data_IF_709344927417
#
_entry.id   IF_709344927417
#
_cell.length_a   1.000
_cell.length_b   1.000
_cell.length_c   1.000
_cell.angle_alpha   90.00
_cell.angle_beta   90.00
_cell.angle_gamma   90.00
#
_symmetry.space_group_name_H-M   'P 1'
#
loop_
_entity.id
_entity.type
_entity.pdbx_description
1 polymer ?
#
# COMPACT_ATOMS: atom_id res chain seq x y z
N UNK A 1 -5.43 17.83 16.29
CA UNK A 1 -5.65 16.36 16.32
C UNK A 1 -4.57 15.66 16.41
N UNK A 2 -3.69 15.56 17.73
CA UNK A 2 -2.63 14.53 17.25
C UNK A 2 -2.95 12.96 17.02
N UNK A 3 -3.13 12.55 15.62
CA UNK A 3 -3.77 10.64 14.90
C UNK A 3 -2.41 10.55 15.74
N UNK A 4 -2.74 8.98 17.03
CA UNK A 4 -1.55 8.07 16.93
C UNK A 4 -0.60 7.37 16.00
N UNK A 5 0.54 7.44 16.38
CA UNK A 5 1.09 6.79 15.40
C UNK A 5 1.25 5.35 14.75
N UNK A 6 0.37 4.55 15.38
CA UNK A 6 -0.62 3.54 15.08
C UNK A 6 -1.64 3.29 14.61
N UNK A 7 -1.97 4.41 14.28
CA UNK A 7 -3.81 4.28 13.48
C UNK A 7 -3.84 3.72 12.14
N UNK A 8 -4.19 2.47 12.21
CA UNK A 8 -4.30 1.51 11.10
C UNK A 8 -3.65 0.52 10.80
N UNK A 9 -3.02 0.51 11.84
CA UNK A 9 -2.26 -0.97 12.19
C UNK A 9 -2.87 -2.23 12.35
N UNK A 10 -3.31 -3.24 12.18
CA UNK A 10 -3.46 -4.60 12.73
C UNK A 10 -2.76 -4.80 13.92
N UNK A 11 -3.55 -5.68 14.65
CA UNK A 11 -3.20 -6.19 16.34
C UNK A 11 -2.41 -7.20 15.85
N UNK A 12 -1.42 -8.31 16.54
CA UNK A 12 -0.79 -9.24 16.68
C UNK A 12 -1.52 -10.44 17.08
N UNK A 13 -1.42 -11.63 16.27
CA UNK A 13 -2.25 -12.49 16.94
C UNK A 13 -1.46 -12.85 18.50
N UNK A 14 -2.49 -13.69 18.85
CA UNK A 14 -1.95 -14.73 20.44
C UNK A 14 -1.26 -15.87 20.27
N UNK A 15 0.11 -15.49 21.22
CA UNK A 15 0.48 -16.95 20.94
C UNK A 15 -0.18 -18.67 21.22
N UNK A 16 -0.34 -19.83 20.43
CA UNK A 16 -0.85 -20.85 21.66
C UNK A 16 -0.72 -21.09 22.93
N UNK A 17 -1.45 -21.89 23.65
CA UNK A 17 -1.04 -22.25 24.69
C UNK A 17 -0.19 -23.95 24.76
N UNK A 18 0.85 -23.71 25.93
CA UNK A 18 1.27 -25.39 25.79
C UNK A 18 0.54 -25.88 25.56
N UNK A 19 -0.81 -26.35 26.03
CA UNK A 19 -1.89 -27.48 26.41
C UNK A 19 -3.15 -27.01 25.83
N UNK A 20 -3.57 -27.01 24.76
CA UNK A 20 -4.91 -27.36 24.40
C UNK A 20 -5.69 -25.98 24.26
N UNK A 21 -4.96 -24.67 24.03
CA UNK A 21 -5.43 -23.63 24.24
C UNK A 21 -4.64 -22.50 22.51
N UNK A 22 -5.56 -22.51 21.78
CA UNK A 22 -5.09 -21.51 20.20
C UNK A 22 -5.15 -20.14 21.32
N UNK A 23 -4.24 -19.53 20.34
CA UNK A 23 -4.11 -18.15 20.73
C UNK A 23 -5.15 -17.35 19.99
N UNK A 24 -5.42 -15.82 20.41
CA UNK A 24 -6.59 -15.08 19.92
C UNK A 24 -5.61 -14.52 18.65
N UNK A 25 -6.39 -14.21 17.58
CA UNK A 25 -6.43 -13.44 16.32
C UNK A 25 -5.86 -11.64 16.63
N UNK A 26 -5.25 -11.18 16.31
CA UNK A 26 -5.22 -10.06 16.38
C UNK A 26 -6.17 -9.08 16.08
N UNK A 27 -6.62 -7.76 16.78
CA UNK A 27 -7.79 -6.88 16.20
C UNK A 27 -7.69 -6.66 14.75
N UNK A 28 -7.95 -5.98 13.98
CA UNK A 28 -8.82 -5.56 12.69
C UNK A 28 -7.52 -3.54 13.11
N UNK A 29 -6.61 -3.24 12.14
CA UNK A 29 -6.43 -2.00 12.11
C UNK A 29 -7.90 -1.12 11.77
N UNK A 30 -7.87 0.11 12.62
CA UNK A 30 -8.90 1.31 12.75
C UNK A 30 -8.57 1.97 11.64
N UNK A 31 -9.46 2.56 11.27
CA UNK A 31 -9.63 3.90 10.17
C UNK A 31 -10.63 4.70 10.88
N UNK A 32 -10.78 5.90 10.11
CA UNK A 32 -11.85 6.89 10.85
C UNK A 32 -13.03 6.70 9.96
N UNK A 33 -13.26 6.07 9.15
CA UNK A 33 -14.29 4.99 8.52
C UNK A 33 -14.65 3.77 8.81
N UNK A 34 -15.04 3.15 9.98
CA UNK A 34 -15.18 2.09 10.31
C UNK A 34 -15.22 0.96 8.90
N UNK A 35 -16.51 1.24 8.20
CA UNK A 35 -16.03 0.32 6.50
C UNK A 35 -14.49 0.22 6.16
N UNK A 36 -13.55 1.14 6.48
CA UNK A 36 -12.04 0.34 5.92
C UNK A 36 -10.96 -0.19 6.91
N UNK A 37 -12.07 -0.10 8.27
CA UNK A 37 -11.26 -1.32 9.20
C UNK A 37 -10.50 -2.13 8.08
N UNK A 38 -9.47 -2.70 9.02
CA UNK A 38 -8.37 -3.92 8.67
C UNK A 38 -9.46 -5.29 9.40
N UNK A 39 -9.65 -6.32 8.96
CA UNK A 39 -10.01 -7.44 9.27
C UNK A 39 -9.25 -8.22 10.49
N UNK A 40 -10.18 -8.35 11.65
CA UNK A 40 -9.62 -8.86 12.87
C UNK A 40 -8.78 -10.59 12.23
N UNK A 41 -7.73 -10.88 12.80
CA UNK A 41 -7.37 -12.27 12.46
C UNK A 41 -8.35 -13.51 13.28
N UNK A 42 -7.69 -14.60 12.47
CA UNK A 42 -8.51 -15.79 13.35
C UNK A 42 -7.96 -16.19 14.31
N UNK A 43 -8.57 -17.04 15.24
CA UNK A 43 -7.86 -17.24 16.34
C UNK A 43 -7.29 -18.59 15.97
N UNK A 44 -6.48 -19.58 16.73
CA UNK A 44 -5.68 -20.53 16.67
C UNK A 44 -7.14 -21.92 17.07
N UNK A 45 -6.30 -22.86 16.83
CA UNK A 45 -7.27 -23.93 16.80
C UNK A 45 -6.59 -24.35 18.50
N UNK A 46 -7.14 -25.17 18.93
CA UNK A 46 -6.48 -25.78 20.51
C UNK A 46 -6.86 -27.71 20.28
N UNK A 47 -6.00 -28.07 18.77
CA UNK A 47 -5.75 -29.78 19.58
C UNK A 47 -4.88 -30.07 20.88
N UNK A 48 -5.14 -31.06 20.79
CA UNK A 48 -5.09 -31.58 22.09
C UNK A 48 -3.25 -31.79 22.79
N UNK A 49 -2.54 -31.56 21.78
CA UNK A 49 -1.02 -31.55 22.76
C UNK A 49 -0.55 -29.97 21.89
N UNK A 50 -0.54 -28.99 22.52
CA UNK A 50 -0.13 -27.14 22.21
C UNK A 50 -0.78 -26.64 21.24
N UNK A 51 -1.33 -25.89 21.57
CA UNK A 51 -2.46 -25.06 20.28
C UNK A 51 -1.76 -24.41 19.05
N UNK A 52 -2.58 -23.82 18.74
CA UNK A 52 -2.29 -23.11 17.04
C UNK A 52 -1.87 -21.72 17.55
N UNK A 53 -0.91 -20.31 17.04
CA UNK A 53 -1.13 -19.30 17.10
C UNK A 53 -2.48 -18.40 16.37
N UNK A 54 -2.57 -17.41 17.08
CA UNK A 54 -3.56 -16.87 16.11
C UNK A 54 -3.10 -15.77 14.83
N UNK A 55 -3.91 -15.39 14.20
CA UNK A 55 -3.51 -14.96 13.08
C UNK A 55 -3.50 -13.26 13.28
N UNK A 56 -2.35 -12.35 13.06
CA UNK A 56 -2.52 -11.17 12.66
C UNK A 56 -3.82 -10.39 12.30
N UNK A 57 -3.94 -9.68 12.82
CA UNK A 57 -5.03 -8.84 11.77
C UNK A 57 -4.38 -7.99 10.40
N UNK A 58 -5.35 -7.32 10.04
CA UNK A 58 -4.62 -6.90 8.65
C UNK A 58 -4.82 -5.25 9.33
N UNK A 59 -4.15 -4.76 8.60
CA UNK A 59 -3.99 -3.01 8.66
C UNK A 59 -5.30 -2.38 7.64
N UNK A 60 -5.45 -1.37 8.04
CA UNK A 60 -6.63 -0.46 7.78
C UNK A 60 -6.53 0.22 6.30
N UNK A 61 -7.36 0.55 5.42
CA UNK A 61 -6.79 1.48 4.77
C UNK A 61 -7.33 2.82 5.33
N UNK A 62 -6.55 3.86 5.19
CA UNK A 62 -7.40 5.10 5.78
C UNK A 62 -8.12 5.49 4.89
N UNK A 63 -8.72 7.38 5.18
CA UNK A 63 -9.93 7.80 4.71
C UNK A 63 -9.00 8.69 4.24
N UNK A 64 -8.38 9.99 4.35
CA UNK A 64 -7.84 10.73 3.35
C UNK A 64 -6.54 10.94 2.68
N UNK A 65 -7.03 11.40 1.63
CA UNK A 65 -6.15 11.50 0.28
C UNK A 65 -4.45 11.43 0.92
N UNK A 66 -3.85 10.62 0.12
CA UNK A 66 -2.23 9.99 -0.24
C UNK A 66 -2.14 9.96 1.25
N UNK A 67 -3.07 9.33 1.98
CA UNK A 67 -2.28 8.29 3.28
C UNK A 67 -1.96 6.71 2.85
N UNK A 68 -1.01 6.81 4.05
CA UNK A 68 -0.33 5.40 3.91
C UNK A 68 -1.18 4.33 4.55
N UNK A 69 -1.27 3.12 3.75
CA UNK A 69 -1.77 2.08 4.42
C UNK A 69 -1.98 1.63 5.64
N UNK A 70 -2.22 1.04 6.63
CA UNK A 70 -1.53 0.30 7.99
C UNK A 70 -0.94 -0.85 7.68
N UNK A 71 0.07 -0.98 8.63
CA UNK A 71 0.52 -2.83 8.56
C UNK A 71 -0.51 -3.59 8.87
N UNK A 72 0.09 -4.80 8.48
CA UNK A 72 -0.88 -6.04 8.62
C UNK A 72 -0.32 -6.30 10.33
N UNK A 73 -0.73 -6.52 11.12
CA UNK A 73 -0.40 -7.36 12.69
C UNK A 73 0.53 -9.29 12.59
N UNK A 74 1.71 -9.26 13.38
CA UNK A 74 2.47 -10.55 12.90
C UNK A 74 1.20 -11.57 13.38
N UNK A 75 1.09 -12.74 13.01
CA UNK A 75 0.70 -14.33 13.45
C UNK A 75 1.51 -14.46 14.92
N UNK A 76 0.58 -15.24 15.49
CA UNK A 76 0.82 -15.74 16.89
C UNK A 76 2.13 -17.09 16.56
N UNK A 77 2.99 -16.95 17.45
CA UNK A 77 3.47 -18.84 17.62
C UNK A 77 2.97 -19.63 18.21
N UNK A 78 3.20 -20.83 17.74
CA UNK A 78 2.49 -22.32 18.01
C UNK A 78 2.70 -22.69 19.03
N UNK A 79 2.07 -22.99 20.30
CA UNK A 79 2.66 -24.01 21.21
C UNK A 79 3.83 -25.09 21.03
N UNK A 80 4.44 -25.83 21.86
CA UNK A 80 4.70 -27.22 21.72
C UNK A 80 4.68 -28.05 20.42
N UNK A 81 3.38 -28.17 19.90
CA UNK A 81 3.49 -28.97 18.62
C UNK A 81 2.29 -28.20 18.06
N UNK A 82 1.98 -27.34 18.17
CA UNK A 82 1.14 -25.64 17.06
C UNK A 82 1.84 -25.49 16.11
N UNK A 83 1.04 -25.06 15.37
CA UNK A 83 1.58 -24.16 14.12
C UNK A 83 1.44 -22.83 14.25
N UNK A 84 2.03 -21.73 13.75
CA UNK A 84 2.12 -20.39 13.94
C UNK A 84 1.36 -19.78 13.24
N UNK A 85 0.51 -18.95 13.59
CA UNK A 85 -0.46 -18.02 12.95
C UNK A 85 -0.03 -17.25 11.53
N UNK A 86 -0.96 -16.99 10.59
CA UNK A 86 -0.44 -16.27 9.80
C UNK A 86 -0.65 -14.38 9.98
N UNK A 87 0.49 -14.32 9.00
CA UNK A 87 0.68 -12.41 9.50
C UNK A 87 -0.84 -11.85 8.58
N UNK A 88 -0.84 -10.80 9.08
CA UNK A 88 -1.99 -9.85 8.61
C UNK A 88 -1.97 -8.96 7.50
N UNK A 89 -2.78 -9.13 6.69
CA UNK A 89 -2.63 -8.55 5.48
C UNK A 89 -2.46 -6.60 5.27
N UNK A 90 -1.13 -5.79 4.96
CA UNK A 90 -1.40 -4.79 4.66
C UNK A 90 -2.51 -3.74 4.37
N UNK A 91 -3.10 -2.69 4.87
CA UNK A 91 -4.16 -2.05 4.10
C UNK A 91 -3.86 -1.54 2.99
N UNK A 92 -3.87 -0.85 2.13
CA UNK A 92 -3.81 -0.06 0.83
C UNK A 92 -3.67 1.02 1.35
N UNK A 93 -2.90 2.23 0.46
CA UNK A 93 -2.95 3.65 0.77
C UNK A 93 -4.32 4.16 -0.50
N UNK A 94 -3.74 5.51 0.23
CA UNK A 94 -5.71 5.95 -0.10
C UNK A 94 -5.00 7.05 -1.55
N UNK A 95 -5.69 7.31 -2.59
CA UNK A 95 -5.07 8.13 -4.02
C UNK A 95 -4.85 8.92 -3.72
N UNK A 96 -4.01 9.94 -4.26
CA UNK A 96 -4.12 11.58 -4.14
C UNK A 96 -5.55 12.41 -4.50
N UNK A 97 -5.33 13.55 -4.41
CA UNK A 97 -6.56 14.39 -4.57
C UNK A 97 -5.86 15.71 -4.90
N UNK A 98 -6.56 16.86 -5.37
CA UNK A 98 -5.91 18.36 -5.75
C UNK A 98 -4.99 18.99 -5.14
N UNK A 99 -5.22 18.50 -3.64
CA UNK A 99 -4.08 19.16 -2.42
C UNK A 99 -2.83 17.84 -2.01
N UNK A 100 -4.05 16.85 -1.70
CA UNK A 100 -2.30 16.02 -1.56
C UNK A 100 -2.31 15.21 -3.09
N UNK A 101 -1.42 15.57 -3.86
CA UNK A 101 -1.26 15.21 -5.33
C UNK A 101 -0.60 13.57 -5.44
N UNK A 102 0.03 13.29 -4.90
CA UNK A 102 0.51 11.58 -4.16
C UNK A 102 0.00 11.15 -3.55
N UNK A 103 -0.77 10.03 -4.36
CA UNK A 103 -1.02 8.76 -3.70
C UNK A 103 -0.08 8.19 -2.48
N UNK A 104 -0.95 7.49 -1.38
CA UNK A 104 -0.17 6.93 -0.16
C UNK A 104 0.19 5.35 -0.57
N UNK A 105 1.05 5.46 0.47
CA UNK A 105 2.12 4.04 -0.21
C UNK A 105 0.97 2.68 0.66
N UNK A 106 1.12 1.35 0.09
CA UNK A 106 0.46 0.51 0.67
C UNK A 106 1.06 0.20 2.05
N UNK A 107 0.39 -0.46 2.76
CA UNK A 107 0.86 -1.10 4.30
C UNK A 107 1.81 -2.17 4.13
N UNK A 108 2.93 -3.00 4.96
CA UNK A 108 3.48 -3.46 4.72
C UNK A 108 2.79 -5.27 5.57
N UNK A 109 2.63 -5.94 4.85
CA UNK A 109 2.33 -7.21 5.50
C UNK A 109 3.15 -7.73 6.69
N UNK A 110 2.28 -8.37 7.82
CA UNK A 110 2.62 -9.13 9.14
C UNK A 110 3.57 -9.92 8.61
N UNK A 111 4.60 -10.63 9.76
CA UNK A 111 4.97 -11.58 9.68
C UNK A 111 4.41 -12.67 10.12
N UNK A 112 4.62 -13.64 9.68
CA UNK A 112 4.20 -15.08 9.92
C UNK A 112 4.51 -15.67 10.99
N UNK A 113 3.55 -16.10 11.99
CA UNK A 113 4.77 -16.85 13.49
C UNK A 113 5.09 -18.14 13.24
N UNK A 114 6.13 -18.77 14.32
CA UNK A 114 6.75 -19.60 14.00
C UNK A 114 5.89 -20.63 14.21
N UNK A 115 6.44 -22.24 13.83
CA UNK A 115 5.49 -22.81 14.44
C UNK A 115 6.28 -23.90 15.42
N UNK A 116 6.06 -24.40 16.64
CA UNK A 116 6.47 -25.40 17.85
C UNK A 116 7.55 -26.05 17.57
N UNK A 117 7.90 -26.00 18.85
CA UNK A 117 9.49 -26.86 19.11
C UNK A 117 9.88 -28.13 18.74
N UNK A 118 8.57 -28.80 18.70
CA UNK A 118 8.46 -30.31 18.66
C UNK A 118 8.12 -30.74 17.83
N UNK A 119 6.96 -30.09 17.41
CA UNK A 119 6.14 -30.52 15.72
C UNK A 119 5.68 -28.68 15.35
N UNK A 120 4.74 -28.52 14.29
CA UNK A 120 4.30 -27.57 14.24
C UNK A 120 5.06 -26.93 12.55
N UNK A 121 4.12 -26.37 11.89
CA UNK A 121 4.39 -25.62 11.00
C UNK A 121 4.25 -23.74 11.07
N UNK A 122 5.69 -23.22 10.21
CA UNK A 122 5.34 -22.14 10.70
C UNK A 122 3.98 -21.08 9.52
N UNK A 123 3.66 -20.63 9.93
CA UNK A 123 2.74 -19.58 9.67
C UNK A 123 3.07 -18.59 8.55
N UNK A 124 1.84 -18.30 7.25
CA UNK A 124 2.41 -17.59 6.27
C UNK A 124 2.88 -16.25 6.36
N UNK A 125 3.08 -15.28 5.55
CA UNK A 125 3.51 -13.92 5.93
C UNK A 125 2.40 -12.97 5.28
N UNK A 126 1.76 -12.27 5.71
CA UNK A 126 0.52 -11.33 5.20
C UNK A 126 0.94 -10.33 4.28
N UNK A 127 0.62 -10.53 2.99
CA UNK A 127 0.85 -9.72 1.79
C UNK A 127 0.98 -8.05 1.72
N UNK A 128 1.61 -7.67 1.45
CA UNK A 128 1.60 -6.06 1.21
C UNK A 128 0.39 -5.30 1.05
N UNK A 129 0.08 -4.16 1.40
CA UNK A 129 -0.81 -3.68 0.74
C UNK A 129 -0.94 -2.45 -0.53
N UNK A 130 -1.57 -2.37 -1.36
CA UNK A 130 -1.44 -1.38 -2.79
C UNK A 130 -1.02 -0.23 -2.38
N UNK A 131 -0.21 0.52 -3.33
CA UNK A 131 -0.22 1.87 -3.60
C UNK A 131 -1.73 2.57 -3.82
N UNK A 132 -1.82 3.82 -3.53
CA UNK A 132 -2.72 4.84 -4.04
C UNK A 132 -2.54 5.44 -5.41
N UNK A 133 -3.44 5.85 -6.14
CA UNK A 133 -3.15 6.16 -7.47
C UNK A 133 -2.64 7.79 -7.24
N UNK A 134 -1.64 8.20 -7.92
CA UNK A 134 -1.56 9.65 -8.15
C UNK A 134 -2.60 10.43 -8.32
N UNK A 135 -2.80 11.66 -8.11
CA UNK A 135 -3.97 12.72 -8.76
C UNK A 135 -3.75 13.29 -10.13
N UNK A 136 -4.37 13.66 -10.92
CA UNK A 136 -4.29 14.37 -11.68
C UNK A 136 -4.01 16.01 -11.75
N UNK A 137 -3.41 16.40 -12.14
CA UNK A 137 -3.00 17.77 -12.52
C UNK A 137 -4.17 19.03 -12.51
N UNK A 138 -4.46 20.14 -11.76
CA UNK A 138 -4.95 21.07 -11.89
C UNK A 138 -5.24 21.34 -13.46
N UNK A 139 -6.94 21.16 -13.89
CA UNK A 139 -6.66 21.80 -15.31
C UNK A 139 -6.96 23.25 -15.74
N UNK A 140 -6.72 23.74 -16.11
CA UNK A 140 -6.64 25.06 -16.88
C UNK A 140 -7.03 25.61 -18.20
N UNK A 141 -7.51 24.03 -18.91
CA UNK A 141 -7.42 24.67 -20.30
C UNK A 141 -8.77 25.25 -20.62
N UNK A 142 -9.99 25.22 -19.59
CA UNK A 142 -10.97 26.19 -20.05
C UNK A 142 -11.16 27.46 -19.45
N UNK A 143 -9.78 27.77 -18.94
CA UNK A 143 -9.76 29.54 -18.56
C UNK A 143 -8.86 30.22 -19.47
N UNK A 144 -9.25 31.29 -20.19
CA UNK A 144 -8.28 32.10 -20.79
C UNK A 144 -7.39 33.17 -20.11
N UNK A 145 -6.40 32.98 -19.02
CA UNK A 145 -5.79 34.02 -18.02
C UNK A 145 -4.14 33.28 -18.39
N UNK A 146 -3.90 32.58 -19.46
CA UNK A 146 -2.48 31.90 -19.77
C UNK A 146 -1.49 31.29 -18.42
N UNK A 147 -2.82 30.76 -17.39
CA UNK A 147 -2.39 29.83 -16.27
C UNK A 147 -1.67 28.37 -16.75
N UNK A 148 -0.42 28.05 -16.00
CA UNK A 148 -0.05 26.84 -16.59
C UNK A 148 -0.67 25.90 -15.62
N UNK A 149 -1.04 24.69 -16.08
CA UNK A 149 -1.54 23.29 -16.23
C UNK A 149 -0.47 22.70 -14.40
N UNK A 150 -1.44 22.12 -13.79
CA UNK A 150 -0.52 21.65 -12.86
C UNK A 150 0.23 20.22 -12.48
N UNK A 151 1.00 20.16 -11.95
CA UNK A 151 1.49 18.62 -12.02
C UNK A 151 1.32 17.22 -11.69
N UNK A 152 1.06 16.39 -12.72
CA UNK A 152 0.11 14.90 -11.78
C UNK A 152 0.86 14.56 -10.77
N UNK A 153 0.50 13.97 -9.75
CA UNK A 153 1.15 13.25 -8.84
C UNK A 153 1.28 11.83 -8.90
N UNK A 154 2.66 11.58 -7.80
CA UNK A 154 3.17 10.41 -8.14
C UNK A 154 2.08 9.19 -7.44
N UNK A 155 2.12 8.06 -8.00
CA UNK A 155 1.55 7.22 -7.57
C UNK A 155 2.12 6.50 -6.42
N UNK A 156 1.24 6.00 -5.05
CA UNK A 156 2.16 5.02 -3.61
C UNK A 156 2.65 4.12 -3.92
N UNK A 157 3.99 3.78 -3.66
CA UNK A 157 4.49 2.48 -3.47
C UNK A 157 3.59 1.56 -3.50
N UNK A 158 3.70 -0.10 -3.72
CA UNK A 158 3.22 -1.18 -3.04
C UNK A 158 4.04 -1.26 -1.51
N UNK A 159 3.23 -2.09 -1.03
CA UNK A 159 3.69 -2.35 0.98
C UNK A 159 4.59 -3.83 0.14
N UNK A 160 5.28 -3.87 1.27
CA UNK A 160 6.23 -5.12 1.33
C UNK A 160 5.38 -6.66 1.75
N UNK A 161 5.43 -7.39 1.07
CA UNK A 161 4.89 -8.66 2.02
C UNK A 161 6.08 -9.37 2.96
N UNK A 162 4.74 -9.88 4.19
CA UNK A 162 5.80 -10.26 5.22
C UNK A 162 5.93 -11.25 5.17
N UNK A 163 7.21 -11.61 5.54
CA UNK A 163 8.00 -12.92 5.96
C UNK A 163 7.38 -14.24 6.46
N UNK A 164 7.13 -15.46 5.87
CA UNK A 164 7.01 -16.33 6.64
C UNK A 164 7.98 -16.78 7.96
N UNK A 165 6.96 -17.24 8.80
CA UNK A 165 7.44 -17.65 10.49
C UNK A 165 8.21 -18.95 9.97
N UNK A 166 9.39 -19.80 10.89
CA UNK A 166 10.16 -20.90 10.97
C UNK A 166 9.37 -21.56 11.65
N UNK A 167 10.19 -22.87 11.17
CA UNK A 167 9.81 -23.81 11.86
C UNK A 167 11.04 -25.20 12.25
N UNK A 168 10.75 -25.55 13.75
CA UNK A 168 12.16 -25.92 14.10
C UNK A 168 11.86 -27.48 14.15
N UNK A 169 10.85 -27.95 13.78
CA UNK A 169 10.47 -29.39 13.93
C UNK A 169 11.35 -30.13 12.29
N UNK A 170 12.38 -31.29 12.33
CA UNK A 170 12.67 -31.78 10.83
C UNK A 170 12.01 -31.51 10.09
N UNK A 171 10.74 -32.02 10.20
CA UNK A 171 9.85 -32.42 9.18
C UNK A 171 8.52 -31.20 8.71
N UNK A 172 8.83 -30.57 9.79
CA UNK A 172 7.79 -29.04 9.54
C UNK A 172 8.34 -28.11 8.81
N UNK A 173 7.34 -28.04 7.97
CA UNK A 173 7.72 -26.85 7.00
C UNK A 173 7.16 -25.26 6.91
N UNK A 174 8.50 -24.65 6.48
CA UNK A 174 7.96 -23.00 7.45
C UNK A 174 7.32 -22.14 6.57
N UNK A 175 6.81 -21.46 7.06
CA UNK A 175 5.83 -20.57 6.24
C UNK A 175 6.30 -19.79 5.10
N UNK A 176 5.78 -19.67 4.25
CA UNK A 176 5.90 -19.22 2.77
C UNK A 176 5.97 -17.42 2.54
N UNK A 177 6.85 -16.61 2.56
CA UNK A 177 6.85 -15.01 2.43
C UNK A 177 5.29 -14.72 2.05
N UNK A 178 5.00 -13.47 2.37
CA UNK A 178 3.62 -12.98 1.56
C UNK A 178 3.62 -12.04 0.38
N UNK A 179 2.82 -12.21 -0.19
CA UNK A 179 3.30 -10.99 -1.37
C UNK A 179 3.24 -9.55 -1.56
N UNK A 180 4.15 -8.92 -2.22
CA UNK A 180 4.17 -7.61 -2.45
C UNK A 180 2.84 -6.86 -2.97
N UNK A 181 2.60 -6.07 -2.35
CA UNK A 181 1.66 -4.65 -2.91
C UNK A 181 1.87 -4.01 -4.08
N UNK A 182 0.71 -3.92 -5.41
CA UNK A 182 1.00 -3.32 -6.25
C UNK A 182 2.09 -1.83 -6.19
N UNK A 183 2.68 -1.76 -7.24
CA UNK A 183 2.80 0.37 -6.77
C UNK A 183 0.82 0.97 -7.90
N UNK A 184 0.91 2.07 -6.88
CA UNK A 184 0.00 3.09 -7.60
C UNK A 184 0.33 3.36 -9.15
N UNK A 185 -0.73 3.53 -9.95
CA UNK A 185 -0.52 4.83 -11.50
C UNK A 185 -0.27 6.00 -10.76
N UNK A 186 0.29 6.27 -11.69
CA UNK A 186 1.02 8.18 -11.67
C UNK A 186 -0.63 9.04 -12.05
N UNK A 187 -0.56 10.29 -11.67
CA UNK A 187 -2.18 11.13 -12.53
C UNK A 187 -1.07 12.01 -12.94
N UNK A 188 -1.75 12.31 -14.44
CA UNK A 188 -1.80 12.86 -15.69
C UNK A 188 -1.25 14.81 -15.08
N UNK A 189 -0.53 15.94 -15.94
CA UNK A 189 -0.56 16.50 -16.02
C UNK A 189 -1.79 17.46 -16.54
N UNK A 190 -2.10 18.40 -15.87
CA UNK A 190 -3.40 19.53 -16.13
C UNK A 190 -3.23 20.12 -17.65
N UNK A 191 -4.08 20.06 -18.31
CA UNK A 191 -3.91 21.46 -19.38
C UNK A 191 -4.03 22.89 -18.91
N UNK A 192 -2.83 23.75 -19.70
CA UNK A 192 -2.18 24.94 -19.70
C UNK A 192 -3.29 25.91 -20.45
N UNK A 193 -3.75 26.61 -19.41
CA UNK A 193 -4.63 27.72 -20.06
C UNK A 193 -4.97 28.70 -21.38
N UNK A 194 -5.61 29.14 -21.97
CA UNK A 194 -5.45 29.88 -23.39
C UNK A 194 -4.69 31.12 -22.63
N UNK A 195 -4.31 31.95 -23.67
CA UNK A 195 -3.71 33.48 -23.58
C UNK A 195 -4.86 34.15 -23.74
N UNK A 196 -5.08 35.28 -22.83
CA UNK A 196 -5.70 36.70 -22.96
C UNK A 196 -4.95 37.67 -23.20
N UNK A 197 -5.21 38.52 -24.52
CA UNK A 197 -4.10 39.55 -24.73
C UNK A 197 -4.44 40.96 -24.12
N UNK A 198 -5.65 40.83 -23.02
CA UNK A 198 -6.55 41.99 -22.09
C UNK A 198 -5.69 42.00 -21.04
N UNK A 199 -5.33 40.50 -20.84
CA UNK A 199 -4.28 40.66 -19.56
C UNK A 199 -3.15 40.48 -19.55
N UNK A 200 -2.55 41.79 -19.17
CA UNK A 200 -1.14 42.35 -18.53
C UNK A 200 0.07 41.12 -18.24
N UNK A 201 -0.95 39.67 -17.73
CA UNK A 201 0.08 39.25 -17.33
C UNK A 201 1.05 37.82 -17.76
N UNK A 202 0.84 37.66 -19.12
CA UNK A 202 1.63 36.77 -20.24
C UNK A 202 1.42 37.44 -21.85
N UNK A 203 0.86 38.61 -21.83
CA UNK A 203 1.24 39.18 -23.31
C UNK A 203 0.35 38.57 -24.17
N UNK A 204 -0.72 37.89 -23.76
CA UNK A 204 -1.62 36.49 -24.73
C UNK A 204 -0.86 35.42 -24.90
N UNK A 205 0.34 35.01 -24.33
CA UNK A 205 0.86 33.96 -24.54
C UNK A 205 -0.28 32.66 -23.74
N UNK A 206 -0.46 31.45 -24.36
CA UNK A 206 -0.82 30.56 -23.40
C UNK A 206 -0.02 29.42 -22.35
N UNK A 207 -0.58 29.02 -21.67
CA UNK A 207 0.04 28.38 -20.35
C UNK A 207 0.57 26.99 -20.81
N UNK A 208 1.74 27.12 -20.22
CA UNK A 208 2.31 25.62 -20.74
C UNK A 208 1.40 24.20 -19.60
N UNK A 209 1.49 23.23 -20.32
CA UNK A 209 0.83 22.00 -19.40
C UNK A 209 1.40 21.38 -19.00
N UNK A 210 1.09 20.80 -17.64
CA UNK A 210 1.91 20.06 -16.40
C UNK A 210 2.14 19.00 -17.22
N UNK A 211 3.48 18.69 -16.35
CA UNK A 211 3.73 17.21 -16.37
C UNK A 211 2.99 16.26 -15.77
N UNK A 212 3.16 14.83 -16.23
CA UNK A 212 2.50 14.15 -15.73
C UNK A 212 3.74 13.49 -14.18
N UNK A 213 2.83 12.63 -13.26
CA UNK A 213 3.54 12.20 -12.04
C UNK A 213 4.11 11.11 -12.88
N UNK A 214 5.16 10.21 -11.43
CA UNK A 214 5.46 8.92 -11.82
C UNK A 214 4.92 7.65 -11.22
N UNK A 215 5.19 6.80 -11.19
CA UNK A 215 4.83 5.51 -11.02
C UNK A 215 4.70 5.20 -9.73
N UNK A 216 4.16 4.48 -9.22
CA UNK A 216 5.00 4.11 -7.56
C UNK A 216 5.27 2.25 -7.91
N UNK A 217 6.46 2.22 -7.13
CA UNK A 217 7.20 0.68 -7.06
C UNK A 217 6.32 0.08 -6.64
N UNK A 218 6.88 -1.30 -7.09
CA UNK A 218 6.02 -2.59 -6.17
C UNK A 218 6.75 -2.86 -5.48
N UNK A 219 5.92 -3.34 -4.66
CA UNK A 219 6.49 -3.87 -2.99
C UNK A 219 7.37 -5.29 -3.16
N UNK A 220 7.98 -5.77 -2.67
CA UNK A 220 8.92 -7.05 -2.85
C UNK A 220 8.05 -7.89 -2.35
N UNK A 221 8.30 -9.30 -2.73
CA UNK A 221 7.81 -10.33 -1.94
C UNK A 221 8.91 -10.59 -0.08
N UNK A 222 7.67 -10.95 0.51
CA UNK A 222 8.61 -11.40 1.62
C UNK A 222 9.54 -12.68 1.78
N UNK A 223 9.89 -12.79 2.28
CA UNK A 223 11.27 -14.05 2.45
C UNK A 223 10.42 -14.91 3.07
N UNK A 224 10.57 -16.97 2.34
CA UNK A 224 9.66 -17.48 3.48
C UNK A 224 10.72 -17.91 4.40
N UNK A 225 10.39 -18.34 5.52
CA UNK A 225 10.48 -18.80 7.11
C UNK A 225 11.79 -19.96 6.89
N UNK A 226 12.43 -20.21 7.63
CA UNK A 226 13.59 -21.25 7.48
C UNK A 226 12.74 -22.35 8.31
N UNK A 227 13.49 -23.62 7.26
CA UNK A 227 12.85 -25.17 8.29
C UNK A 227 14.28 -25.05 9.27
N UNK A 228 13.80 -26.52 9.62
CA UNK A 228 15.04 -26.97 10.37
C UNK A 228 16.34 -27.65 9.22
N UNK A 229 15.52 -27.92 8.33
CA UNK A 229 16.41 -29.29 7.16
C UNK A 229 16.53 -27.79 5.87
N UNK A 230 17.18 -27.25 4.82
CA UNK A 230 16.60 -26.65 3.58
C UNK A 230 15.64 -27.17 2.91
N UNK A 231 15.31 -28.03 3.09
CA UNK A 231 14.24 -28.95 2.17
C UNK A 231 12.48 -28.46 2.64
N UNK A 232 12.33 -28.17 3.91
CA UNK A 232 11.66 -27.31 4.76
C UNK A 232 11.29 -25.90 4.74
N UNK A 233 12.10 -25.23 4.14
CA UNK A 233 12.26 -23.44 3.59
C UNK A 233 10.56 -23.21 3.02
N UNK A 234 10.38 -22.01 3.53
CA UNK A 234 9.46 -21.19 2.86
C UNK A 234 9.72 -21.03 1.39
N UNK A 235 8.75 -20.95 1.02
CA UNK A 235 8.54 -20.27 -0.74
C UNK A 235 8.72 -18.39 -0.12
N UNK A 236 9.78 -18.16 -1.04
CA UNK A 236 9.77 -16.45 -1.11
C UNK A 236 8.28 -15.91 -1.94
N UNK A 237 7.72 -14.84 -1.42
CA UNK A 237 6.56 -14.32 -1.93
C UNK A 237 6.67 -14.21 -3.25
N UNK A 238 5.66 -13.52 -4.14
CA UNK A 238 6.01 -12.96 -5.16
C UNK A 238 5.68 -11.51 -5.15
N UNK A 239 6.64 -10.99 -6.02
CA UNK A 239 6.99 -9.57 -6.05
C UNK A 239 5.43 -8.90 -6.38
N UNK A 240 5.14 -7.46 -6.22
CA UNK A 240 3.87 -7.14 -6.47
C UNK A 240 4.37 -6.50 -7.88
N UNK A 241 3.28 -5.99 -8.78
CA UNK A 241 3.63 -5.08 -10.10
C UNK A 241 3.34 -3.63 -9.75
N UNK A 242 3.94 -3.21 -10.81
CA UNK A 242 4.58 -2.07 -11.01
C UNK A 242 3.69 -1.27 -12.26
N UNK A 243 2.99 0.07 -12.19
CA UNK A 243 2.40 0.25 -13.92
C UNK A 243 2.91 0.54 -14.76
N UNK A 244 2.93 0.09 -15.82
CA UNK A 244 4.29 0.11 -17.00
C UNK A 244 4.55 1.76 -17.68
N UNK A 245 3.71 2.75 -17.44
CA UNK A 245 3.63 4.00 -17.62
C UNK A 245 3.31 5.26 -16.16
N UNK A 246 4.45 6.05 -16.94
CA UNK A 246 4.09 7.38 -16.22
C UNK A 246 2.91 7.79 -16.70
N UNK A 247 2.13 9.20 -15.69
CA UNK A 247 1.11 10.01 -16.10
C UNK A 247 1.54 10.87 -17.53
N UNK A 248 0.75 11.21 -18.43
CA UNK A 248 0.60 11.76 -19.61
C UNK A 248 1.02 13.26 -19.67
N UNK A 249 1.71 13.83 -19.85
CA UNK A 249 1.83 15.67 -19.94
C UNK A 249 0.44 16.32 -20.10
N UNK A 250 0.03 17.40 -19.40
CA UNK A 250 -0.81 18.10 -20.03
C UNK A 250 -0.97 18.75 -21.06
N UNK A 251 -1.94 19.10 -22.02
CA UNK A 251 -1.46 20.15 -23.12
C UNK A 251 -1.44 21.51 -22.92
N UNK A 252 -0.60 22.55 -23.61
CA UNK A 252 -0.65 23.93 -23.34
C UNK A 252 -2.08 24.63 -23.69
N UNK A 253 -1.39 25.79 -23.56
CA UNK A 253 -3.03 26.24 -23.55
C UNK A 253 -2.69 27.34 -25.24
N UNK A 254 -3.52 27.48 -25.89
CA UNK A 254 -3.56 27.94 -27.00
C UNK A 254 -3.06 29.72 -26.55
N UNK A 255 -2.30 30.32 -27.82
CA UNK A 255 -2.36 31.28 -27.34
C UNK A 255 -3.30 32.73 -27.93
N UNK A 256 -3.39 33.75 -27.67
CA UNK A 256 -4.33 34.56 -28.10
C UNK A 256 -4.19 34.95 -29.38
N UNK A 257 -5.55 35.03 -30.10
CA UNK A 257 -5.37 35.67 -31.44
C UNK A 257 -5.15 37.43 -31.08
N UNK A 258 -5.03 37.88 -31.91
CA UNK A 258 -4.29 39.49 -32.64
C UNK A 258 -5.88 40.17 -32.86
N UNK A 259 -6.35 40.50 -32.21
CA UNK A 259 -7.68 41.33 -31.69
C UNK A 259 -7.55 42.92 -33.10
N UNK A 260 -6.54 43.39 -33.68
CA UNK A 260 -5.79 44.36 -34.32
C UNK A 260 -5.62 43.56 -35.47
N UNK A 261 -5.78 44.24 -36.60
CA UNK A 261 -4.86 43.36 -37.97
C UNK A 261 -3.79 44.32 -37.66
N UNK A 262 -2.61 43.27 -38.16
CA UNK A 262 -1.37 43.38 -37.86
C UNK A 262 -0.15 43.04 -36.46
N UNK A 263 -1.33 42.76 -35.72
CA UNK A 263 -0.78 42.49 -34.13
C UNK A 263 -0.16 40.97 -34.13
N UNK A 264 0.64 41.12 -32.89
CA UNK A 264 1.38 39.49 -33.18
C UNK A 264 0.23 38.64 -32.20
N UNK A 265 0.19 37.35 -32.37
CA UNK A 265 -0.11 35.96 -31.58
C UNK A 265 0.44 36.05 -30.28
N UNK A 266 0.00 35.63 -29.38
CA UNK A 266 0.27 35.16 -28.29
C UNK A 266 0.84 33.94 -28.37
#
# INVERSE_FOLDING_TARGET
MTLAVNQGAGGDGGNGGEVGVGGKGGAGGVSANPALNGSAGANGTAPTSGGNGGNGGAGATPTVAGENGGAGGNGGHGGSVGNGGAGGAGGNGVAGTGLALNGGNGGNGGIGGNGGSAAGTGGDGGKGGNGGAGANGQDFSASANGANGGQGGNGGNGGIGGKGGDAFATFAKAGNGGAGGNGGAAGNGGGGAAGDVTLAINQGAGGAGGNGGNVGVAGQGGAGGKGAIPAMKGATGADGTAPTSGGDGGNGGNGASPTVAGGNGG
#
